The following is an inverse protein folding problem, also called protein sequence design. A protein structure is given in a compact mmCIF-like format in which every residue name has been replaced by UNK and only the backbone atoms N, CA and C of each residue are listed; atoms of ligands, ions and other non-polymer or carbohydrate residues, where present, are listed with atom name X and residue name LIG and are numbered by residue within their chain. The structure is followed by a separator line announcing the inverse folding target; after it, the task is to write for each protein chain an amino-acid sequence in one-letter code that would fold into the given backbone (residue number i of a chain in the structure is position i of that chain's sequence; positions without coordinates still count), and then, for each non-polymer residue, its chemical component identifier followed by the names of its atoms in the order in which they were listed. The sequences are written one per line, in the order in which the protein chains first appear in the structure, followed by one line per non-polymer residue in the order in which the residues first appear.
data_IF_593369182221
#
_entry.id   IF_593369182221
#
_cell.length_a   1.000
_cell.length_b   1.000
_cell.length_c   1.000
_cell.angle_alpha   90.00
_cell.angle_beta   90.00
_cell.angle_gamma   90.00
#
_symmetry.space_group_name_H-M   'P 1'
#
loop_
_entity.id
_entity.type
_entity.pdbx_description
1 polymer ?
#
# COMPACT_ATOMS: atom_id res chain seq x y z
N UNK A 1 23.44 9.93 -4.21
CA UNK A 1 22.48 10.88 -4.80
C UNK A 1 20.91 9.35 -5.14
N UNK A 2 21.06 8.35 -4.25
CA UNK A 2 19.93 7.60 -4.31
C UNK A 2 18.82 8.09 -3.40
N UNK A 3 17.88 7.04 -3.68
CA UNK A 3 16.13 7.71 -3.34
C UNK A 3 16.44 7.50 -1.45
N UNK A 4 16.00 8.16 -0.77
CA UNK A 4 16.18 8.64 0.77
C UNK A 4 15.65 6.97 1.70
N UNK A 5 15.04 5.91 0.92
CA UNK A 5 15.47 4.67 1.26
C UNK A 5 14.07 3.55 0.26
N UNK A 6 14.32 2.72 -0.05
CA UNK A 6 13.69 1.49 -0.26
C UNK A 6 13.56 0.00 0.16
N UNK A 7 11.91 0.20 0.50
CA UNK A 7 11.45 -0.86 1.35
C UNK A 7 11.15 -1.77 0.65
N UNK A 8 10.77 -2.96 0.76
CA UNK A 8 9.94 -4.61 0.27
C UNK A 8 9.00 -5.00 1.32
N UNK A 9 7.58 -4.43 0.92
CA UNK A 9 6.50 -4.79 2.08
C UNK A 9 5.93 -6.49 2.22
N UNK A 10 6.61 -7.40 2.49
CA UNK A 10 5.35 -8.84 2.46
C UNK A 10 4.52 -9.09 3.87
N UNK A 11 3.97 -9.64 3.21
CA UNK A 11 2.65 -10.48 3.97
C UNK A 11 1.47 -11.19 3.15
N UNK A 12 0.88 -11.11 4.14
CA UNK A 12 -0.73 -11.58 3.27
C UNK A 12 -1.66 -10.40 3.06
N UNK A 13 -2.60 -10.54 2.26
CA UNK A 13 -3.68 -9.53 2.27
C UNK A 13 -4.48 -8.85 3.09
N UNK A 14 -4.29 -7.41 3.30
CA UNK A 14 -5.29 -6.89 4.12
C UNK A 14 -4.41 -6.89 5.66
N UNK A 15 -3.27 -6.59 5.94
CA UNK A 15 -2.35 -6.71 7.09
C UNK A 15 -1.83 -5.26 7.44
N UNK A 16 -2.22 -4.24 6.37
CA UNK A 16 -1.97 -2.76 6.55
C UNK A 16 -0.88 -2.67 6.05
N UNK A 17 0.08 -2.86 4.46
CA UNK A 17 1.12 -2.72 3.71
C UNK A 17 0.67 -1.07 3.29
N UNK A 18 -0.26 -1.21 2.70
CA UNK A 18 -0.68 0.23 1.99
C UNK A 18 -1.28 1.30 3.22
N UNK A 19 -1.96 0.96 4.13
CA UNK A 19 -1.82 2.07 5.29
C UNK A 19 -1.03 2.32 6.00
N UNK A 20 0.59 1.62 6.31
CA UNK A 20 1.41 1.98 6.50
C UNK A 20 2.61 2.93 5.75
N UNK A 21 2.40 2.67 4.15
CA UNK A 21 2.84 3.90 3.29
C UNK A 21 2.22 5.12 3.06
N UNK A 22 0.93 5.25 3.57
CA UNK A 22 -0.13 6.21 3.48
C UNK A 22 0.84 7.14 5.18
N UNK A 23 0.81 6.41 5.89
CA UNK A 23 0.88 7.09 7.09
C UNK A 23 2.29 7.64 7.25
N UNK A 24 3.50 6.94 6.51
CA UNK A 24 4.85 7.46 6.27
C UNK A 24 4.54 9.00 5.37
N UNK A 25 3.78 8.90 4.40
CA UNK A 25 3.39 9.95 3.41
C UNK A 25 3.40 11.17 4.27
N UNK A 26 2.34 10.82 4.90
CA UNK A 26 1.67 12.12 6.00
C UNK A 26 2.76 12.43 6.84
N UNK A 27 3.30 11.39 7.51
CA UNK A 27 4.35 11.88 9.12
C UNK A 27 5.75 12.46 8.16
N UNK A 28 6.21 12.32 7.08
CA UNK A 28 7.08 12.37 6.78
C UNK A 28 6.92 13.86 5.73
N UNK A 29 6.31 13.83 5.47
CA UNK A 29 5.95 15.05 3.84
C UNK A 29 4.43 15.81 4.40
N UNK A 30 3.71 15.59 5.98
CA UNK A 30 2.92 16.23 6.30
C UNK A 30 1.49 16.74 4.93
N UNK A 31 1.31 15.68 4.03
CA UNK A 31 0.73 15.59 3.43
C UNK A 31 -0.04 13.89 2.48
N UNK A 32 -0.94 13.33 3.12
CA UNK A 32 -1.29 12.41 2.51
C UNK A 32 -1.42 12.36 1.13
N UNK A 33 -1.61 13.12 0.67
CA UNK A 33 -1.46 13.26 -0.98
C UNK A 33 -0.06 13.46 -1.82
N UNK A 34 1.28 13.04 -0.82
CA UNK A 34 2.54 13.04 -0.57
C UNK A 34 2.73 11.31 -1.66
N UNK A 35 1.56 10.45 -1.20
CA UNK A 35 1.40 8.76 -1.99
C UNK A 35 1.59 9.03 -3.34
N UNK A 36 2.42 8.45 -3.99
CA UNK A 36 2.05 7.84 -5.72
C UNK A 36 2.10 6.54 -5.66
N UNK A 37 0.61 5.89 -5.85
CA UNK A 37 0.21 4.64 -5.43
C UNK A 37 0.64 4.28 -7.43
N UNK A 38 0.89 3.24 -7.37
CA UNK A 38 0.90 2.46 -8.81
C UNK A 38 0.81 0.87 -8.94
N UNK A 39 -0.27 0.41 -9.34
CA UNK A 39 -0.15 -0.79 -9.32
C UNK A 39 0.51 -1.42 -10.35
N UNK A 40 0.95 -2.87 -9.99
CA UNK A 40 1.87 -3.57 -11.18
C UNK A 40 1.45 -4.29 -11.80
N UNK A 41 -0.29 -4.97 -11.41
CA UNK A 41 -0.78 -5.32 -12.33
C UNK A 41 -1.25 -4.74 -13.62
N UNK A 42 -1.09 -3.48 -13.39
CA UNK A 42 -1.55 -2.54 -15.01
C UNK A 42 -0.28 -2.64 -15.67
N UNK A 43 0.87 -2.98 -15.24
CA UNK A 43 1.95 -3.40 -16.28
C UNK A 43 2.84 -4.69 -16.18
N UNK A 44 1.72 -5.64 -16.46
CA UNK A 44 1.82 -7.15 -17.29
C UNK A 44 2.53 -7.31 -18.64
N UNK A 45 2.47 -6.10 -19.10
CA UNK A 45 2.83 -6.25 -20.50
C UNK A 45 4.20 -5.86 -20.83
N UNK A 46 4.36 -5.38 -21.75
CA UNK A 46 5.85 -5.16 -22.17
C UNK A 46 5.76 -3.38 -22.61
N UNK A 47 4.85 -3.66 -23.42
CA UNK A 47 4.21 -1.92 -23.92
C UNK A 47 3.76 -1.12 -22.23
N UNK A 48 3.18 -1.67 -21.74
CA UNK A 48 2.46 -0.92 -20.34
C UNK A 48 3.88 -0.68 -19.59
N UNK A 49 5.17 -0.60 -20.04
CA UNK A 49 6.36 -0.29 -19.62
C UNK A 49 6.58 1.65 -19.64
N UNK A 50 6.31 1.59 -20.63
CA UNK A 50 5.72 2.93 -21.26
C UNK A 50 5.59 3.96 -20.75
N UNK A 51 4.22 3.50 -20.47
CA UNK A 51 3.41 4.24 -19.51
C UNK A 51 4.16 4.94 -17.87
N UNK A 52 5.13 4.18 -17.58
CA UNK A 52 5.73 4.45 -16.16
C UNK A 52 6.82 5.73 -16.67
N UNK A 53 7.47 5.81 -17.56
CA UNK A 53 8.45 7.04 -17.77
C UNK A 53 7.53 7.88 -18.98
N UNK A 54 6.61 7.30 -20.06
CA UNK A 54 6.18 8.31 -20.75
C UNK A 54 6.40 7.23 -22.54
N UNK A 55 6.14 7.61 -23.18
CA UNK A 55 6.38 7.66 -24.54
C UNK A 55 7.08 7.85 -25.34
N UNK A 56 8.30 7.05 -26.05
CA UNK A 56 9.56 8.09 -26.63
C UNK A 56 8.03 9.09 -28.14
N UNK A 57 8.48 10.05 -28.59
CA UNK A 57 8.79 10.53 -29.43
C UNK A 57 7.78 10.20 -30.87
N UNK A 58 6.75 10.26 -31.42
CA UNK A 58 5.81 9.76 -32.36
C UNK A 58 4.87 8.68 -32.07
N UNK A 59 5.15 8.08 -30.89
CA UNK A 59 3.85 7.32 -30.22
C UNK A 59 2.95 7.56 -29.62
N UNK A 60 1.63 7.20 -29.38
CA UNK A 60 0.85 7.70 -28.42
C UNK A 60 1.05 7.50 -27.00
N UNK A 61 0.41 8.63 -26.62
CA UNK A 61 1.25 8.66 -25.26
C UNK A 61 2.10 9.81 -25.02
N UNK A 62 2.58 9.94 -25.99
CA UNK A 62 3.83 11.05 -25.61
C UNK A 62 3.42 12.17 -24.96
N UNK A 63 2.63 12.81 -24.68
CA UNK A 63 1.99 14.45 -24.66
C UNK A 63 1.54 14.51 -22.97
N UNK A 64 1.14 12.65 -22.49
CA UNK A 64 1.09 12.30 -21.55
C UNK A 64 1.74 12.77 -20.17
N UNK A 65 2.91 12.32 -20.75
CA UNK A 65 3.87 11.51 -20.16
C UNK A 65 4.22 10.53 -19.19
N UNK A 66 4.92 10.19 -18.63
CA UNK A 66 5.25 9.21 -17.78
C UNK A 66 4.58 9.60 -16.31
N UNK A 67 3.53 8.05 -16.45
CA UNK A 67 2.76 7.79 -14.92
C UNK A 67 3.72 7.73 -13.65
N UNK A 68 4.55 7.40 -13.35
CA UNK A 68 5.82 7.17 -12.55
C UNK A 68 6.56 8.63 -12.16
N UNK A 69 6.75 9.51 -13.67
CA UNK A 69 8.65 10.12 -13.79
C UNK A 69 7.10 11.80 -13.64
N UNK A 70 6.00 12.06 -14.27
CA UNK A 70 5.42 12.92 -13.87
C UNK A 70 5.17 13.18 -12.32
N UNK A 71 4.35 11.99 -11.90
CA UNK A 71 3.81 11.91 -10.44
C UNK A 71 5.43 12.53 -9.56
N UNK A 72 6.43 12.34 -9.55
CA UNK A 72 7.60 12.56 -8.97
C UNK A 72 8.15 13.84 -9.32
N UNK A 73 8.37 14.36 -10.54
CA UNK A 73 8.32 15.54 -11.40
C UNK A 73 7.54 16.82 -11.32
N UNK A 74 6.24 16.00 -10.36
CA UNK A 74 5.23 17.31 -9.57
C UNK A 74 5.13 17.35 -8.36
N UNK A 75 5.83 16.43 -7.42
CA UNK A 75 5.87 16.32 -6.08
C UNK A 75 7.74 15.15 -6.11
N UNK A 76 8.84 16.05 -5.73
CA UNK A 76 9.50 15.39 -5.82
C UNK A 76 9.97 14.44 -4.41
N UNK A 77 9.01 15.60 -3.10
CA UNK A 77 9.54 14.61 -2.24
C UNK A 77 7.63 13.66 -1.98
N UNK A 78 8.18 12.15 -2.23
CA UNK A 78 6.98 11.38 -1.75
C UNK A 78 7.17 10.42 -1.44
N UNK A 79 6.31 9.43 -0.87
CA UNK A 79 6.27 8.27 -1.01
C UNK A 79 5.90 7.50 -2.42
N UNK A 80 6.36 6.68 -3.07
CA UNK A 80 6.28 6.34 -3.97
C UNK A 80 5.79 4.34 -3.77
N UNK A 81 4.65 4.17 -3.56
CA UNK A 81 4.11 2.65 -3.46
C UNK A 81 4.10 1.89 -4.91
N UNK A 82 5.19 1.29 -4.97
CA UNK A 82 4.35 -0.07 -6.11
C UNK A 82 3.99 -1.15 -5.68
N UNK A 83 2.48 -1.49 -5.71
CA UNK A 83 2.12 -2.70 -5.64
C UNK A 83 1.97 -4.06 -6.26
N UNK A 84 2.10 -5.15 -5.81
CA UNK A 84 2.17 -6.58 -6.03
C UNK A 84 3.36 -6.38 -7.15
N UNK A 85 4.05 -6.47 -6.61
CA UNK A 85 5.75 -6.41 -7.82
C UNK A 85 5.66 -7.76 -8.82
N UNK A 86 5.17 -8.74 -7.81
CA UNK A 86 5.38 -10.44 -8.16
C UNK A 86 4.76 -10.48 -9.84
N UNK A 87 3.76 -9.39 -10.23
CA UNK A 87 2.90 -9.22 -11.58
C UNK A 87 3.69 -8.36 -12.42
N UNK A 88 4.87 -7.53 -11.87
CA UNK A 88 5.35 -6.85 -12.83
C UNK A 88 6.42 -7.48 -14.19
N UNK A 89 5.68 -6.70 -15.13
CA UNK A 89 6.91 -7.49 -15.97
C UNK A 89 8.42 -6.77 -16.00
N UNK A 90 9.27 -8.10 -16.18
CA UNK A 90 10.70 -7.83 -16.16
C UNK A 90 11.05 -6.63 -16.51
N UNK A 91 10.98 -5.73 -17.34
CA UNK A 91 11.23 -4.27 -18.02
C UNK A 91 11.16 -3.11 -16.84
N UNK A 92 9.62 -3.27 -15.97
CA UNK A 92 9.79 -2.52 -14.84
C UNK A 92 10.99 -2.36 -14.23
N UNK A 93 11.71 -3.85 -13.23
CA UNK A 93 12.97 -4.26 -12.73
C UNK A 93 14.10 -3.06 -13.03
N UNK A 94 14.02 -3.27 -14.66
CA UNK A 94 15.25 -2.61 -15.25
C UNK A 94 15.13 -0.57 -14.84
N UNK A 95 14.23 -0.74 -14.89
CA UNK A 95 13.43 1.11 -15.01
C UNK A 95 13.83 1.52 -13.27
N UNK A 96 13.41 0.51 -12.46
CA UNK A 96 13.74 0.28 -10.93
C UNK A 96 15.15 0.17 -10.67
N UNK A 97 15.95 -0.72 -11.39
CA UNK A 97 17.37 -0.60 -10.68
C UNK A 97 18.02 0.87 -11.32
N UNK A 98 17.52 1.32 -12.32
CA UNK A 98 17.97 3.11 -12.57
C UNK A 98 17.64 3.52 -11.44
N UNK A 99 17.19 3.58 -11.11
CA UNK A 99 16.20 4.66 -9.86
C UNK A 99 16.79 4.65 -8.27
N UNK A 100 17.10 2.62 -8.19
CA UNK A 100 17.40 2.57 -6.84
C UNK A 100 19.06 2.94 -6.98
N UNK A 101 20.00 2.73 -8.12
CA UNK A 101 21.49 2.99 -8.72
C UNK A 101 21.71 4.37 -8.42
N UNK A 102 20.96 5.43 -9.48
CA UNK A 102 21.57 6.78 -9.53
C UNK A 102 20.49 7.43 -9.43
N UNK A 103 19.78 6.95 -8.61
CA UNK A 103 18.20 8.18 -7.95
C UNK A 103 17.65 9.22 -8.72
N UNK A 104 17.62 8.59 -10.11
CA UNK A 104 16.92 9.28 -11.55
C UNK A 104 16.77 8.39 -12.42
N UNK A 105 15.78 9.04 -13.10
CA UNK A 105 15.14 8.29 -14.47
C UNK A 105 15.07 9.23 -15.84
N UNK A 106 15.21 8.76 -16.76
CA UNK A 106 15.06 9.36 -18.33
C UNK A 106 13.63 9.51 -18.37
N UNK A 107 12.50 10.23 -18.47
CA UNK A 107 11.08 10.48 -19.34
C UNK A 107 11.38 10.16 -21.02
N UNK A 108 10.59 9.80 -21.22
CA UNK A 108 9.97 9.86 -22.73
C UNK A 108 10.48 10.82 -23.40
N UNK A 109 10.33 12.07 -23.05
CA UNK A 109 10.97 13.24 -23.50
C UNK A 109 11.98 13.69 -23.55
N UNK A 110 12.98 12.76 -22.85
CA UNK A 110 14.52 12.87 -22.42
C UNK A 110 14.67 14.13 -21.01
N UNK A 111 13.83 14.43 -20.34
CA UNK A 111 14.15 14.79 -19.33
C UNK A 111 14.31 13.94 -18.23
N UNK A 112 15.19 14.50 -17.06
CA UNK A 112 16.09 13.75 -16.08
C UNK A 112 15.00 14.10 -14.97
N UNK A 113 14.49 13.27 -14.28
CA UNK A 113 13.51 13.31 -12.99
C UNK A 113 14.25 12.33 -11.99
N UNK A 114 14.32 13.21 -11.25
CA UNK A 114 15.13 13.13 -9.37
C UNK A 114 14.66 12.46 -8.58
N UNK A 115 15.32 10.86 -7.76
CA UNK A 115 14.53 10.44 -6.92
C UNK A 115 14.32 10.45 -5.72
N UNK A 116 16.00 11.64 -5.61
CA UNK A 116 16.55 11.52 -3.99
C UNK A 116 15.79 11.88 -3.15
N UNK A 117 14.78 12.60 -2.90
CA UNK A 117 13.76 12.77 -2.00
C UNK A 117 12.45 11.88 -2.21
N UNK A 118 12.34 11.10 -2.41
CA UNK A 118 11.86 9.74 -2.17
C UNK A 118 11.94 8.80 -1.83
N UNK A 119 10.67 8.10 -1.21
CA UNK A 119 10.45 6.69 -0.29
C UNK A 119 10.12 5.41 -1.24
N UNK A 120 10.97 4.25 -1.90
CA UNK A 120 10.34 3.57 -2.41
C UNK A 120 9.71 2.57 -1.56
N UNK A 121 8.46 2.24 -1.15
CA UNK A 121 7.76 1.21 -1.23
C UNK A 121 7.17 0.37 -1.82
N UNK A 122 7.78 -1.16 -2.24
CA UNK A 122 7.34 -2.48 -2.86
C UNK A 122 6.39 -3.14 -2.18
N UNK A 123 5.30 -3.45 -2.90
CA UNK A 123 4.61 -4.55 -1.84
C UNK A 123 4.37 -5.92 -2.73
N UNK A 124 4.56 -7.08 -1.87
CA UNK A 124 4.10 -8.36 -2.84
C UNK A 124 3.33 -9.44 -1.64
N UNK A 125 3.09 -10.40 -2.40
CA UNK A 125 1.93 -11.56 -1.43
C UNK A 125 3.01 -12.79 -1.60
N UNK A 126 4.39 -12.88 -1.89
CA UNK A 126 5.37 -13.40 -1.98
C UNK A 126 5.70 -14.14 -0.64
N UNK A 127 6.17 -15.24 -0.32
CA UNK A 127 6.00 -15.86 0.83
C UNK A 127 4.82 -15.43 2.22
N UNK A 128 3.73 -14.94 1.38
CA UNK A 128 2.27 -14.85 2.31
C UNK A 128 2.42 -16.41 2.85
N UNK A 129 2.12 -17.37 1.93
CA UNK A 129 1.79 -18.78 2.94
C UNK A 129 2.96 -19.25 4.29
N UNK A 130 3.93 -19.03 4.36
CA UNK A 130 4.91 -19.33 5.30
C UNK A 130 4.74 -18.35 6.23
N UNK A 131 4.27 -17.14 6.14
CA UNK A 131 4.36 -16.12 7.14
C UNK A 131 2.66 -15.90 7.53
N UNK A 132 1.47 -16.82 7.25
CA UNK A 132 0.16 -17.10 7.33
C UNK A 132 0.59 -18.27 9.10
N UNK A 133 1.61 -18.86 8.26
CA UNK A 133 1.82 -20.78 8.87
C UNK A 133 2.57 -20.49 10.19
N UNK A 134 3.51 -19.91 9.54
CA UNK A 134 4.39 -20.33 10.73
C UNK A 134 4.76 -18.68 11.90
N UNK A 135 4.33 -17.64 11.46
CA UNK A 135 4.12 -16.34 12.41
C UNK A 135 3.91 -16.65 13.57
N UNK A 136 4.83 -16.69 14.77
CA UNK A 136 4.72 -16.60 15.76
C UNK A 136 4.76 -18.06 16.25
N UNK A 137 5.30 -19.19 15.33
CA UNK A 137 5.41 -20.62 15.89
C UNK A 137 7.10 -20.69 15.53
N UNK A 138 7.32 -20.17 14.47
CA UNK A 138 8.51 -20.51 13.92
C UNK A 138 9.38 -19.48 13.00
N UNK A 139 9.63 -18.41 13.42
CA UNK A 139 9.94 -17.47 13.24
C UNK A 139 11.01 -17.57 12.20
N UNK A 140 12.30 -18.52 12.80
CA UNK A 140 13.63 -18.55 11.60
C UNK A 140 13.01 -19.53 10.56
N UNK A 141 12.20 -20.57 10.56
CA UNK A 141 11.62 -21.24 9.14
C UNK A 141 11.18 -20.75 8.39
N UNK A 142 10.10 -19.39 9.18
CA UNK A 142 9.12 -18.34 8.45
C UNK A 142 10.36 -17.09 7.72
N UNK A 143 11.60 -17.15 7.88
CA UNK A 143 12.29 -16.18 7.35
C UNK A 143 12.72 -17.11 6.09
N UNK A 144 13.57 -18.36 6.61
CA UNK A 144 14.18 -19.16 5.86
C UNK A 144 13.15 -19.17 4.55
N UNK A 145 11.90 -19.78 4.27
CA UNK A 145 10.74 -19.93 3.72
C UNK A 145 10.57 -18.46 2.88
N UNK A 146 10.11 -17.41 3.48
CA UNK A 146 10.35 -15.83 2.24
C UNK A 146 11.34 -15.69 2.01
N UNK A 147 12.16 -15.96 2.24
CA UNK A 147 13.40 -15.76 1.37
C UNK A 147 13.70 -16.18 0.12
N UNK A 148 13.59 -17.79 0.33
CA UNK A 148 13.65 -18.69 -1.03
C UNK A 148 12.74 -18.19 -1.60
N UNK A 149 11.83 -18.06 -0.97
CA UNK A 149 10.23 -17.40 -2.06
C UNK A 149 10.66 -15.98 -2.69
N UNK A 150 11.60 -14.99 -2.24
CA UNK A 150 11.75 -13.50 -2.47
C UNK A 150 12.93 -14.35 -4.06
N UNK A 151 14.06 -15.22 -3.32
CA UNK A 151 14.92 -15.62 -4.58
C UNK A 151 14.78 -16.02 -5.72
N UNK A 152 13.37 -16.87 -5.65
CA UNK A 152 12.79 -17.60 -6.76
C UNK A 152 12.02 -16.55 -7.86
N UNK A 153 11.05 -15.70 -7.16
CA UNK A 153 10.63 -14.50 -7.71
C UNK A 153 11.21 -13.30 -8.32
N UNK A 154 12.21 -12.97 -7.95
CA UNK A 154 13.10 -11.52 -7.97
C UNK A 154 14.58 -11.80 -8.31
N UNK A 155 14.82 -11.04 -8.99
CA UNK A 155 16.54 -11.46 -9.49
C UNK A 155 17.44 -10.71 -7.95
N UNK A 156 18.18 -11.38 -7.86
CA UNK A 156 19.27 -11.05 -6.89
C UNK A 156 19.94 -9.80 -7.26
N UNK A 157 20.20 -9.33 -8.15
CA UNK A 157 20.62 -7.99 -8.18
C UNK A 157 19.18 -6.89 -8.21
N UNK A 158 18.28 -7.18 -8.36
CA UNK A 158 17.22 -5.92 -7.71
C UNK A 158 16.93 -6.50 -6.22
N UNK A 159 17.30 -7.53 -5.57
CA UNK A 159 17.31 -8.05 -3.95
C UNK A 159 17.99 -7.04 -3.51
N UNK A 160 19.47 -7.21 -3.79
CA UNK A 160 20.51 -6.16 -3.39
C UNK A 160 20.74 -5.39 -3.05
N UNK A 161 19.40 -4.48 -4.14
CA UNK A 161 19.81 -2.92 -3.85
C UNK A 161 18.16 -2.22 -3.19
N UNK A 162 17.81 -3.11 -2.49
CA UNK A 162 16.59 -2.84 -0.98
C UNK A 162 17.32 -2.83 -0.17
N UNK A 163 17.13 -1.69 0.70
CA UNK A 163 17.89 -1.26 1.47
C UNK A 163 17.53 -2.79 3.33
N UNK A 164 16.04 -2.85 2.90
CA UNK A 164 15.15 -3.46 4.32
C UNK A 164 14.23 -4.09 3.70
N UNK A 165 13.94 -5.41 4.22
CA UNK A 165 12.47 -6.18 3.81
C UNK A 165 11.77 -6.38 4.96
N UNK A 166 10.61 -5.98 5.09
CA UNK A 166 9.86 -5.51 6.15
C UNK A 166 8.62 -6.61 6.09
N UNK A 167 8.71 -7.30 6.89
CA UNK A 167 7.52 -8.44 7.16
C UNK A 167 6.17 -8.24 7.72
N UNK A 168 5.19 -8.49 7.03
CA UNK A 168 3.66 -8.34 7.99
C UNK A 168 3.21 -9.39 8.61
N UNK A 169 3.08 -9.52 9.36
CA UNK A 169 2.71 -10.40 10.26
C UNK A 169 1.05 -10.74 10.01
N UNK A 170 -0.05 -12.05 10.12
CA UNK A 170 -1.61 -12.10 10.31
C UNK A 170 -1.74 -11.05 11.30
N UNK A 171 -3.11 -10.12 11.44
CA UNK A 171 -3.59 -9.18 12.17
C UNK A 171 -4.07 -10.26 13.11
N UNK A 172 -4.15 -10.20 14.81
CA UNK A 172 -4.40 -10.98 15.93
C UNK A 172 -5.81 -10.04 15.81
N UNK A 173 -6.64 -10.46 16.53
CA UNK A 173 -7.85 -10.25 17.20
C UNK A 173 -8.07 -8.98 18.11
N UNK A 174 -6.85 -8.58 18.97
CA UNK A 174 -6.26 -7.14 19.74
C UNK A 174 -5.81 -6.23 18.47
N UNK A 175 -5.14 -6.38 17.24
CA UNK A 175 -5.01 -5.39 16.53
C UNK A 175 -6.39 -5.39 15.80
N UNK A 176 -6.98 -6.14 15.37
CA UNK A 176 -8.39 -6.09 14.41
C UNK A 176 -9.32 -4.87 15.55
N UNK A 177 -9.13 -5.14 16.67
CA UNK A 177 -10.15 -3.75 17.46
C UNK A 177 -9.50 -2.52 17.90
N UNK A 178 -8.55 -2.78 17.29
CA UNK A 178 -7.67 -1.15 17.40
C UNK A 178 -8.10 -0.90 16.15
N UNK A 179 -8.26 -1.28 14.71
CA UNK A 179 -8.65 -0.93 13.70
C UNK A 179 -9.78 -0.42 13.85
N UNK A 180 -10.83 -1.21 14.54
CA UNK A 180 -12.16 -0.73 14.61
C UNK A 180 -12.12 0.57 15.44
N UNK A 181 -11.38 0.52 16.05
CA UNK A 181 -11.49 2.05 16.92
C UNK A 181 -11.03 3.35 16.24
N UNK A 182 -10.06 2.77 14.72
CA UNK A 182 -10.00 3.63 14.20
C UNK A 182 -10.78 4.12 13.01
N UNK A 183 -11.73 2.73 12.65
CA UNK A 183 -12.70 2.96 11.37
C UNK A 183 -13.73 4.33 12.63
N UNK A 184 -14.33 3.76 13.40
CA UNK A 184 -14.94 4.35 14.38
C UNK A 184 -14.84 5.98 14.86
N UNK A 185 -13.28 5.78 15.01
CA UNK A 185 -12.88 7.59 14.75
C UNK A 185 -13.49 8.62 13.90
N UNK A 186 -13.00 8.19 12.91
CA UNK A 186 -13.37 8.51 11.39
C UNK A 186 -15.19 8.86 11.24
N UNK A 187 -15.90 8.05 11.63
CA UNK A 187 -17.01 8.15 11.87
C UNK A 187 -17.53 9.35 13.18
N UNK A 188 -16.99 9.10 14.41
CA UNK A 188 -17.17 10.03 15.11
C UNK A 188 -17.07 11.36 14.97
N UNK A 189 -15.57 11.48 14.12
CA UNK A 189 -15.45 12.87 14.08
C UNK A 189 -16.50 13.75 13.00
N UNK A 190 -16.96 12.46 11.74
CA UNK A 190 -18.02 12.90 10.51
C UNK A 190 -19.61 13.56 11.95
N UNK A 191 -19.83 12.70 13.10
CA UNK A 191 -21.25 12.82 13.72
C UNK A 191 -21.14 14.11 14.49
N UNK A 192 -19.88 14.45 15.10
CA UNK A 192 -19.61 15.51 15.68
C UNK A 192 -19.88 17.20 14.79
N UNK A 193 -19.35 17.15 13.40
CA UNK A 193 -19.76 18.25 12.95
C UNK A 193 -21.22 18.50 12.91
N UNK A 194 -22.16 17.32 12.95
CA UNK A 194 -23.59 17.48 13.06
C UNK A 194 -24.25 17.48 14.38
N UNK A 195 -23.33 17.71 15.51
CA UNK A 195 -23.48 17.91 16.88
C UNK A 195 -23.69 16.45 17.43
N UNK A 196 -24.04 15.35 16.61
CA UNK A 196 -24.12 14.18 17.19
C UNK A 196 -22.99 13.18 17.87
N UNK A 197 -23.27 12.60 19.02
CA UNK A 197 -22.13 11.50 19.44
C UNK A 197 -22.62 9.82 19.12
N UNK A 198 -21.42 9.17 18.74
CA UNK A 198 -21.85 7.82 18.75
C UNK A 198 -21.31 6.97 20.02
N UNK A 199 -21.84 5.85 21.04
CA UNK A 199 -21.19 5.29 21.68
C UNK A 199 -21.69 3.94 21.24
N UNK A 200 -20.20 3.31 21.44
CA UNK A 200 -20.35 1.69 20.76
C UNK A 200 -19.92 0.94 22.18
N UNK A 201 -20.98 0.03 22.29
CA UNK A 201 -20.68 -1.13 23.45
C UNK A 201 -19.31 -2.17 22.70
N UNK A 202 -18.83 -2.06 24.04
CA UNK A 202 -17.84 -3.92 23.86
C UNK A 202 -18.47 -4.78 23.01
N UNK A 203 -19.77 -5.30 23.11
CA UNK A 203 -20.06 -6.38 22.68
C UNK A 203 -20.16 -5.90 21.05
N UNK A 204 -20.81 -4.86 21.13
CA UNK A 204 -20.64 -4.37 19.33
C UNK A 204 -19.71 -4.00 18.63
N UNK A 205 -18.87 -3.50 19.62
CA UNK A 205 -17.34 -3.42 19.12
C UNK A 205 -16.65 -4.89 18.41
N UNK A 206 -16.94 -6.21 19.62
CA UNK A 206 -16.50 -7.35 19.16
C UNK A 206 -17.34 -8.15 18.52
N UNK A 207 -18.36 -7.92 17.90
CA UNK A 207 -19.19 -8.21 16.99
C UNK A 207 -18.48 -7.97 15.67
N UNK A 208 -18.05 -6.67 15.67
CA UNK A 208 -17.62 -5.80 14.06
C UNK A 208 -16.17 -6.38 13.99
N UNK A 209 -15.32 -6.83 15.01
CA UNK A 209 -13.76 -7.37 15.11
C UNK A 209 -13.95 -8.59 14.20
N UNK A 210 -14.82 -9.88 14.68
CA UNK A 210 -15.10 -10.78 14.67
C UNK A 210 -15.57 -10.98 13.09
N UNK A 211 -16.78 -10.05 12.59
CA UNK A 211 -16.90 -9.85 11.10
C UNK A 211 -16.16 -9.11 10.02
N UNK A 212 -15.46 -8.69 10.67
CA UNK A 212 -14.29 -7.80 9.77
C UNK A 212 -13.34 -8.38 9.59
N UNK A 213 -12.70 -9.70 10.28
CA UNK A 213 -11.78 -10.03 9.87
C UNK A 213 -11.95 -11.37 8.90
N UNK A 214 -11.39 -11.47 7.63
CA UNK A 214 -10.64 -12.87 6.97
C UNK A 214 -9.97 -13.40 6.43
N UNK A 215 -10.33 -14.60 6.98
CA UNK A 215 -8.75 -15.73 6.62
C UNK A 215 -7.95 -15.45 5.42
N UNK A 216 -8.52 -14.72 4.50
CA UNK A 216 -7.62 -14.73 3.21
C UNK A 216 -7.45 -13.39 2.87
N UNK A 217 -8.29 -12.38 3.33
CA UNK A 217 -8.60 -10.72 2.71
C UNK A 217 -8.15 -9.61 4.31
N UNK A 218 -7.35 -10.59 5.47
CA UNK A 218 -7.65 -9.43 6.63
C UNK A 218 -8.68 -9.23 7.04
N UNK A 219 -8.05 -7.81 7.08
CA UNK A 219 -9.27 -6.59 7.88
C UNK A 219 -9.55 -5.76 6.76
N UNK A 220 -9.28 -6.29 5.16
CA UNK A 220 -9.80 -5.75 3.97
C UNK A 220 -12.04 -5.57 4.11
N UNK A 221 -12.14 -6.27 4.44
CA UNK A 221 -13.55 -6.43 4.86
C UNK A 221 -14.19 -5.08 5.86
N UNK A 222 -13.62 -5.07 7.04
CA UNK A 222 -13.86 -4.56 8.53
C UNK A 222 -14.11 -2.91 7.87
N UNK A 223 -13.63 -2.36 6.79
CA UNK A 223 -14.38 -1.20 6.78
C UNK A 223 -15.73 -1.05 5.80
N UNK A 224 -16.45 -1.98 4.76
CA UNK A 224 -17.38 -2.33 4.43
C UNK A 224 -18.28 -2.84 5.64
N UNK A 225 -17.71 -3.42 6.41
CA UNK A 225 -18.95 -3.70 7.42
C UNK A 225 -19.29 -3.07 8.75
N UNK A 226 -18.30 -1.98 9.00
CA UNK A 226 -18.70 -0.70 9.38
C UNK A 226 -19.30 0.42 8.97
N UNK A 227 -19.67 0.41 7.79
CA UNK A 227 -20.42 1.27 6.85
C UNK A 227 -21.50 1.14 6.43
N UNK A 228 -21.73 -0.47 6.31
CA UNK A 228 -23.08 -0.99 6.33
C UNK A 228 -23.91 -0.95 7.66
N UNK A 229 -22.66 -1.50 8.63
CA UNK A 229 -23.63 -1.92 10.35
C UNK A 229 -23.56 -0.42 11.20
N UNK A 230 -22.86 0.28 10.63
CA UNK A 230 -22.52 1.48 11.99
C UNK A 230 -23.11 2.77 11.19
N UNK A 231 -22.44 2.82 10.23
CA UNK A 231 -22.55 4.39 9.07
C UNK A 231 -23.83 4.56 8.47
N UNK A 232 -24.43 2.93 7.52
CA UNK A 232 -25.78 2.80 6.86
C UNK A 232 -26.97 3.04 7.89
N UNK A 233 -27.04 2.72 8.83
CA UNK A 233 -27.97 2.42 10.45
C UNK A 233 -28.18 3.55 10.93
N UNK A 234 -26.95 4.58 11.20
CA UNK A 234 -27.15 6.05 11.68
C UNK A 234 -27.65 6.84 10.65
N UNK A 235 -27.62 6.58 9.22
CA UNK A 235 -27.77 7.28 8.04
C UNK A 235 -29.68 6.97 7.76
N UNK A 236 -29.94 6.10 8.32
CA UNK A 236 -31.32 5.54 8.50
C UNK A 236 -31.98 6.27 9.58
N UNK A 237 -32.13 5.65 10.13
CA UNK A 237 -32.30 6.59 11.80
C UNK A 237 -32.28 8.17 11.73
N UNK A 238 -31.48 8.83 11.48
CA UNK A 238 -31.60 10.06 10.95
C UNK A 238 -32.55 10.16 9.76
N UNK A 239 -33.02 9.31 8.83
CA UNK A 239 -33.92 10.16 7.83
C UNK A 239 -35.15 9.84 8.27
N UNK A 240 -35.47 8.52 8.94
CA UNK A 240 -36.84 8.25 9.99
C UNK A 240 -36.85 9.17 11.28
N UNK A 241 -36.37 9.77 11.40
CA UNK A 241 -36.20 11.31 12.88
C UNK A 241 -36.38 10.58 14.16
N UNK A 242 -35.57 8.97 13.87
CA UNK A 242 -35.44 8.67 15.17
C UNK A 242 -34.37 9.26 16.09
N UNK A 243 -33.18 9.83 15.60
CA UNK A 243 -32.34 10.35 16.22
C UNK A 243 -32.05 11.66 15.65
N UNK A 244 -31.57 12.79 16.44
CA UNK A 244 -31.79 14.31 15.98
C UNK A 244 -30.51 15.07 16.68
#
# INVERSE_FOLDING_TARGET
DKPIGSFFFLGPTGVGKTELAKALAECLFDDERALVRIDMSEYMEKFSVQRLIGAPPGYVGYDEGGQLTEAVRRRPYSVILLDEMEKAHPDVFNVLLQVLDDGRLTDGQGRQVSFKNTIIIMTSNVGSKAIAELSGKDEEEMRHQVDAAMAQTFRPEFLNRIDDIVVFHPLGMAQIEKIVDIQLADVRARLAKERMTLAITPAAKQMLAVGGLDPVFGARPLKRLVQREVVDAIAAAIIDGTVR
#
